data_IF_896299675949
#
_entry.id   IF_896299675949
#
_cell.length_a   1.000
_cell.length_b   1.000
_cell.length_c   1.000
_cell.angle_alpha   90.00
_cell.angle_beta   90.00
_cell.angle_gamma   90.00
#
_symmetry.space_group_name_H-M   'P 1'
#
loop_
_entity.id
_entity.type
_entity.pdbx_description
1 polymer ?
#
# COMPACT_ATOMS: atom_id res chain seq x y z
N UNK A 1 45.14 51.70 4.40
CA UNK A 1 44.25 50.00 4.57
C UNK A 1 44.32 49.61 3.03
N UNK A 2 44.75 48.29 3.11
CA UNK A 2 44.33 47.99 1.96
C UNK A 2 43.90 47.24 1.98
N UNK A 3 42.05 46.99 1.07
CA UNK A 3 41.07 46.30 0.74
C UNK A 3 41.57 44.96 -0.30
N UNK A 4 42.03 43.61 0.19
CA UNK A 4 42.01 42.63 0.02
C UNK A 4 40.59 42.15 -0.67
N UNK A 5 40.59 42.26 -2.25
CA UNK A 5 39.41 41.61 -3.23
C UNK A 5 39.93 40.42 -2.90
N UNK A 6 38.75 39.62 -1.77
CA UNK A 6 39.09 38.06 -1.96
C UNK A 6 37.75 37.80 -3.82
N UNK A 7 38.66 36.98 -4.26
CA UNK A 7 38.04 36.71 -5.57
C UNK A 7 37.06 35.67 -5.30
N UNK A 8 35.67 36.11 -5.58
CA UNK A 8 34.33 35.46 -5.58
C UNK A 8 34.65 34.18 -6.60
N UNK A 9 35.09 33.27 -5.69
CA UNK A 9 35.09 31.63 -6.46
C UNK A 9 33.84 31.26 -6.72
N UNK A 10 33.31 31.30 -8.23
CA UNK A 10 32.38 30.77 -8.69
C UNK A 10 32.22 29.80 -9.24
N UNK A 11 30.96 28.73 -9.59
CA UNK A 11 31.26 27.45 -10.19
C UNK A 11 31.72 27.43 -11.28
N UNK A 12 32.47 26.35 -11.45
CA UNK A 12 33.53 26.51 -12.63
C UNK A 12 32.67 25.44 -13.49
N UNK A 13 32.23 25.93 -15.07
CA UNK A 13 31.79 24.92 -16.18
C UNK A 13 31.68 23.41 -16.07
N UNK A 14 32.97 23.40 -15.58
CA UNK A 14 33.69 21.92 -15.22
C UNK A 14 32.97 20.65 -14.61
N UNK A 15 32.64 21.78 -13.06
CA UNK A 15 32.20 21.17 -11.94
C UNK A 15 30.50 20.91 -11.85
N UNK A 16 30.09 21.58 -12.61
CA UNK A 16 28.75 21.76 -13.19
C UNK A 16 28.19 20.29 -14.10
N UNK A 17 29.68 20.59 -15.40
CA UNK A 17 29.01 18.99 -16.05
C UNK A 17 29.63 17.91 -15.08
N UNK A 18 30.70 17.63 -14.16
CA UNK A 18 30.79 16.65 -13.56
C UNK A 18 29.57 16.21 -12.90
N UNK A 19 29.07 17.29 -11.95
CA UNK A 19 28.17 16.90 -11.03
C UNK A 19 26.72 16.33 -12.00
N UNK A 20 26.32 16.58 -13.15
CA UNK A 20 24.91 16.11 -13.86
C UNK A 20 25.12 15.08 -14.05
N UNK A 21 26.52 14.60 -14.69
CA UNK A 21 27.29 13.20 -14.92
C UNK A 21 26.71 12.62 -13.46
N UNK A 22 27.36 12.76 -12.61
CA UNK A 22 26.99 11.90 -11.29
C UNK A 22 25.55 11.58 -11.24
N UNK A 23 24.62 13.10 -11.11
CA UNK A 23 23.68 12.70 -10.85
C UNK A 23 22.86 11.87 -12.01
N UNK A 24 22.54 11.30 -13.07
CA UNK A 24 22.71 10.93 -14.43
C UNK A 24 23.05 9.35 -13.99
N UNK A 25 24.27 8.91 -13.51
CA UNK A 25 24.54 7.48 -13.20
C UNK A 25 23.84 7.10 -12.02
N UNK A 26 23.92 7.97 -11.20
CA UNK A 26 22.83 7.82 -9.44
C UNK A 26 21.24 7.10 -10.23
N UNK A 27 20.92 8.43 -10.88
CA UNK A 27 19.81 7.96 -10.76
C UNK A 27 19.44 6.32 -11.92
N UNK A 28 20.17 6.51 -13.05
CA UNK A 28 20.02 5.09 -13.21
C UNK A 28 20.18 3.86 -12.61
N UNK A 29 21.09 3.86 -11.67
CA UNK A 29 21.64 3.10 -10.95
C UNK A 29 20.27 2.44 -9.75
N UNK A 30 19.81 3.50 -9.09
CA UNK A 30 18.58 3.48 -8.39
C UNK A 30 17.36 3.25 -8.94
N UNK A 31 16.91 4.09 -9.85
CA UNK A 31 15.96 3.68 -10.50
C UNK A 31 14.91 2.54 -10.81
N UNK A 32 15.39 1.69 -11.04
CA UNK A 32 14.21 -0.16 -10.92
C UNK A 32 14.35 -0.20 -9.62
N UNK A 33 15.01 -0.15 -9.14
CA UNK A 33 15.08 -0.56 -7.46
C UNK A 33 13.75 -0.19 -6.99
N UNK A 34 14.05 1.59 -7.01
CA UNK A 34 12.84 2.60 -6.09
C UNK A 34 11.59 2.36 -7.06
N UNK A 35 11.06 1.71 -8.44
CA UNK A 35 10.07 1.71 -9.45
C UNK A 35 9.36 0.36 -8.82
N UNK A 36 10.41 -0.70 -8.34
CA UNK A 36 9.72 -2.29 -8.23
C UNK A 36 8.95 -2.12 -6.63
N UNK A 37 9.82 -1.35 -5.87
CA UNK A 37 9.86 -1.11 -4.22
C UNK A 37 8.16 -0.48 -4.45
N UNK A 38 8.13 0.36 -5.07
CA UNK A 38 7.13 1.68 -4.71
C UNK A 38 5.47 0.51 -5.15
N UNK A 39 5.94 -0.46 -6.31
CA UNK A 39 4.43 -1.05 -6.91
C UNK A 39 4.11 -2.32 -5.86
N UNK A 40 5.39 -2.74 -5.00
CA UNK A 40 5.26 -3.77 -4.38
C UNK A 40 4.51 -3.00 -2.80
N UNK A 41 5.14 -1.84 -2.42
CA UNK A 41 4.41 -1.10 -1.80
C UNK A 41 2.68 -0.67 -1.66
N UNK A 42 2.27 -0.15 -2.75
CA UNK A 42 1.75 0.03 -3.18
C UNK A 42 0.07 -1.31 -3.48
N UNK A 43 0.84 -2.45 -3.78
CA UNK A 43 0.08 -3.74 -3.58
C UNK A 43 -0.08 -4.06 -2.16
N UNK A 44 0.86 -4.04 -1.80
CA UNK A 44 1.10 -4.34 0.11
C UNK A 44 -0.02 -3.51 0.72
N UNK A 45 -0.10 -2.36 0.63
CA UNK A 45 -0.70 -0.92 1.04
C UNK A 45 -2.55 -1.60 0.47
N UNK A 46 -2.69 -2.03 -0.24
CA UNK A 46 -3.99 -2.42 -0.89
C UNK A 46 -4.68 -3.70 -0.01
N UNK A 47 -3.84 -4.84 0.68
CA UNK A 47 -3.89 -6.19 0.95
C UNK A 47 -3.54 -5.73 2.18
N UNK A 48 -3.11 -4.84 2.56
CA UNK A 48 -3.40 -4.00 4.06
C UNK A 48 -4.29 -3.57 4.74
N UNK A 49 -5.10 -3.02 3.52
CA UNK A 49 -6.71 -2.10 4.02
C UNK A 49 -7.66 -3.36 3.21
N UNK A 50 -7.58 -4.44 2.72
CA UNK A 50 -8.41 -5.32 2.90
C UNK A 50 -8.58 -6.06 4.05
N UNK A 51 -7.49 -6.08 4.72
CA UNK A 51 -7.07 -7.20 5.91
C UNK A 51 -8.15 -6.13 6.82
N UNK A 52 -7.57 -4.88 6.60
CA UNK A 52 -8.35 -4.16 7.89
C UNK A 52 -9.89 -4.19 7.92
N UNK A 53 -10.17 -3.98 6.52
CA UNK A 53 -11.96 -4.46 6.59
C UNK A 53 -12.40 -5.56 6.76
N UNK A 54 -11.87 -6.65 6.25
CA UNK A 54 -11.77 -8.15 7.14
C UNK A 54 -12.18 -8.16 8.43
N UNK A 55 -10.93 -7.38 8.96
CA UNK A 55 -11.05 -7.53 10.34
C UNK A 55 -12.17 -6.87 11.43
N UNK A 56 -12.73 -5.61 10.49
CA UNK A 56 -14.03 -4.80 11.04
C UNK A 56 -15.58 -5.98 10.80
N UNK A 57 -15.36 -6.65 9.21
CA UNK A 57 -16.50 -7.43 9.44
C UNK A 57 -16.27 -8.52 10.57
N UNK A 58 -15.23 -9.10 11.04
CA UNK A 58 -15.38 -10.44 11.46
C UNK A 58 -15.64 -9.84 13.18
N UNK A 59 -15.06 -8.61 13.65
CA UNK A 59 -15.47 -7.94 14.54
C UNK A 59 -17.08 -7.57 15.11
N UNK A 60 -17.52 -7.55 13.43
CA UNK A 60 -18.94 -6.68 13.67
C UNK A 60 -19.74 -8.36 14.04
N UNK A 61 -19.58 -9.54 13.20
CA UNK A 61 -19.83 -10.40 12.87
C UNK A 61 -19.56 -11.39 14.90
N UNK A 62 -18.24 -11.58 15.37
CA UNK A 62 -18.65 -11.49 16.38
C UNK A 62 -19.17 -10.90 17.63
N UNK A 63 -19.29 -9.84 17.42
CA UNK A 63 -20.08 -8.73 18.29
C UNK A 63 -21.80 -9.65 18.34
N UNK A 64 -22.13 -9.52 17.01
CA UNK A 64 -23.38 -10.19 17.21
C UNK A 64 -23.83 -11.84 17.60
N UNK A 65 -22.68 -12.22 17.49
CA UNK A 65 -22.61 -14.00 18.11
C UNK A 65 -22.63 -13.65 19.66
N UNK A 66 -21.89 -12.75 20.06
CA UNK A 66 -21.92 -12.56 21.51
C UNK A 66 -23.45 -12.11 22.30
N UNK A 67 -24.14 -11.38 20.97
CA UNK A 67 -25.25 -10.04 21.40
C UNK A 67 -26.30 -11.61 21.44
N UNK A 68 -26.27 -12.95 20.61
CA UNK A 68 -26.99 -13.58 20.52
C UNK A 68 -27.75 -13.75 18.86
N UNK A 69 -27.36 -12.83 18.70
CA UNK A 69 -27.99 -12.69 17.19
C UNK A 69 -27.34 -13.40 15.74
N UNK A 70 -28.24 -14.14 15.06
CA UNK A 70 -27.26 -14.81 14.02
C UNK A 70 -27.51 -14.55 12.41
N UNK A 71 -27.64 -13.26 11.92
CA UNK A 71 -27.44 -12.59 10.96
C UNK A 71 -26.21 -12.21 10.71
N UNK A 72 -25.37 -13.03 10.57
CA UNK A 72 -23.34 -12.66 10.08
C UNK A 72 -23.63 -11.88 8.51
N UNK A 73 -22.86 -11.06 8.59
CA UNK A 73 -22.72 -10.49 7.18
C UNK A 73 -21.85 -11.74 6.48
N UNK A 74 -23.14 -11.99 5.48
CA UNK A 74 -22.59 -13.01 4.22
C UNK A 74 -21.34 -12.23 3.42
N UNK A 75 -20.80 -13.46 2.96
CA UNK A 75 -19.37 -12.86 1.52
C UNK A 75 -20.18 -11.92 0.45
N UNK A 76 -21.71 -12.49 0.08
CA UNK A 76 -22.19 -12.02 -0.64
C UNK A 76 -23.09 -10.27 -0.43
N UNK A 77 -22.41 -9.76 0.76
CA UNK A 77 -22.64 -8.54 1.44
C UNK A 77 -22.28 -7.89 0.03
N UNK A 78 -22.63 -6.48 -0.02
CA UNK A 78 -22.31 -5.23 -0.93
C UNK A 78 -21.31 -4.47 0.09
N UNK A 79 -20.51 -3.44 -0.16
CA UNK A 79 -19.70 -2.95 0.89
C UNK A 79 -20.87 -1.39 0.98
N UNK A 80 -21.57 -1.25 0.54
CA UNK A 80 -22.60 -0.32 0.80
C UNK A 80 -23.41 -0.80 1.86
N UNK A 81 -23.75 -1.59 1.86
CA UNK A 81 -24.35 -2.57 3.32
C UNK A 81 -23.35 -2.84 4.46
N UNK A 82 -22.22 -2.97 4.53
CA UNK A 82 -20.83 -3.05 5.03
C UNK A 82 -20.76 -1.82 5.93
N UNK A 83 -20.72 -0.59 5.06
CA UNK A 83 -20.47 1.01 5.28
C UNK A 83 -21.52 1.44 6.59
N UNK A 84 -22.94 0.76 5.71
CA UNK A 84 -23.73 1.37 6.88
C UNK A 84 -23.74 1.05 8.17
N UNK A 85 -23.24 -0.67 8.47
CA UNK A 85 -23.11 -1.35 9.83
C UNK A 85 -22.03 -0.20 10.59
N UNK A 86 -21.12 -0.05 9.47
CA UNK A 86 -19.71 0.46 10.19
C UNK A 86 -19.92 1.85 10.77
N UNK A 87 -20.77 2.99 9.85
CA UNK A 87 -21.31 3.86 10.39
C UNK A 87 -21.82 4.20 11.54
N UNK A 88 -22.34 3.12 12.46
CA UNK A 88 -23.26 2.92 13.69
C UNK A 88 -22.02 2.50 14.72
N UNK A 89 -21.47 1.26 14.42
CA UNK A 89 -20.12 1.13 15.07
C UNK A 89 -18.62 1.12 14.99
N UNK A 90 -18.56 2.12 13.98
CA UNK A 90 -16.92 2.63 13.71
C UNK A 90 -16.15 1.59 14.12
N UNK A 91 -16.11 0.28 13.38
CA UNK A 91 -15.12 -0.49 13.50
C UNK A 91 -13.95 -0.23 12.71
N UNK A 92 -14.88 0.30 11.63
CA UNK A 92 -13.18 1.09 10.40
C UNK A 92 -13.39 2.73 10.66
N UNK A 93 -12.24 3.43 10.88
CA UNK A 93 -12.23 5.23 10.99
C UNK A 93 -12.12 5.16 9.59
N UNK A 94 -11.22 4.64 8.62
CA UNK A 94 -10.83 5.37 7.34
C UNK A 94 -11.39 4.74 5.78
N UNK A 95 -12.33 4.65 5.25
CA UNK A 95 -12.10 3.90 3.65
C UNK A 95 -11.21 4.22 3.09
N UNK A 96 -10.59 3.40 2.58
CA UNK A 96 -9.51 3.01 1.10
C UNK A 96 -10.33 3.47 0.08
N UNK A 97 -9.91 4.11 -0.69
CA UNK A 97 -10.59 5.34 -2.34
C UNK A 97 -10.81 4.22 -3.14
N UNK A 98 -10.14 2.99 -3.41
CA UNK A 98 -9.82 2.15 -4.01
C UNK A 98 -11.08 0.79 -4.00
N UNK A 99 -11.72 0.83 -2.81
CA UNK A 99 -13.10 0.32 -2.44
C UNK A 99 -14.37 0.98 -3.27
N UNK A 100 -14.76 0.31 -4.43
CA UNK A 100 -16.26 0.54 -4.61
C UNK A 100 -17.32 0.14 -3.80
N UNK A 101 -18.61 0.37 -3.71
CA UNK A 101 -19.71 0.40 -3.36
C UNK A 101 -20.09 -0.72 -3.80
N UNK A 102 -20.11 -1.21 -5.09
CA UNK A 102 -20.68 -2.20 -5.58
C UNK A 102 -19.60 -3.58 -4.90
N UNK A 103 -18.68 -3.66 -4.65
CA UNK A 103 -17.60 -4.93 -4.22
C UNK A 103 -18.47 -5.36 -2.94
N UNK A 104 -18.06 -7.01 -3.26
CA UNK A 104 -18.85 -7.46 -2.20
C UNK A 104 -17.50 -8.00 -1.09
N UNK A 105 -18.13 -8.35 0.01
CA UNK A 105 -16.81 -8.75 0.91
C UNK A 105 -16.06 -9.76 0.85
N UNK A 106 -16.73 -10.95 -0.26
CA UNK A 106 -15.60 -11.44 -1.10
C UNK A 106 -14.62 -11.05 -1.53
N UNK A 107 -15.44 -10.33 -2.69
CA UNK A 107 -13.94 -9.60 -3.64
C UNK A 107 -12.83 -8.63 -2.46
N UNK A 108 -12.80 -8.32 -1.85
CA UNK A 108 -12.07 -7.78 -0.27
C UNK A 108 -11.45 -9.14 0.18
N UNK A 109 -12.09 -10.32 0.35
CA UNK A 109 -11.44 -11.32 1.08
C UNK A 109 -10.43 -12.14 0.05
N UNK A 110 -10.53 -11.98 -1.52
CA UNK A 110 -9.76 -12.16 -2.36
C UNK A 110 -8.60 -11.55 -2.58
N UNK A 111 -9.16 -10.36 -2.48
CA UNK A 111 -7.70 -8.83 -2.34
C UNK A 111 -6.86 -9.63 -1.06
N UNK A 112 -7.41 -9.20 0.17
CA UNK A 112 -6.73 -9.48 1.39
C UNK A 112 -5.41 -11.27 1.33
N UNK A 113 -6.03 -12.44 0.21
CA UNK A 113 -5.28 -13.00 0.22
C UNK A 113 -4.51 -13.60 -0.71
N UNK A 114 -4.10 -11.84 -1.60
CA UNK A 114 -3.42 -12.61 -2.54
C UNK A 114 -1.83 -12.74 -2.33
N UNK A 115 -1.37 -12.27 -0.94
CA UNK A 115 -0.08 -12.52 -0.65
C UNK A 115 0.30 -13.68 -0.32
N UNK A 116 -0.30 -14.42 0.40
CA UNK A 116 -0.60 -15.71 0.77
C UNK A 116 -0.39 -16.35 -0.31
N UNK A 117 -1.24 -15.91 -1.74
CA UNK A 117 -1.13 -16.88 -3.30
C UNK A 117 0.12 -16.46 -4.07
N UNK A 118 1.12 -15.27 -3.71
CA UNK A 118 2.27 -14.50 -4.36
C UNK A 118 3.34 -15.26 -4.07
N UNK A 119 3.30 -15.92 -2.62
CA UNK A 119 4.62 -16.30 -1.58
C UNK A 119 4.62 -17.97 -2.00
N UNK A 120 3.61 -18.67 -1.95
CA UNK A 120 3.92 -20.09 -2.42
C UNK A 120 4.06 -20.43 -3.48
N UNK A 121 3.65 -19.35 -4.95
CA UNK A 121 4.47 -19.72 -5.91
C UNK A 121 5.72 -19.60 -5.99
N UNK A 122 6.18 -18.39 -5.68
CA UNK A 122 7.79 -17.87 -5.68
C UNK A 122 8.43 -19.39 -5.16
N UNK A 123 7.99 -19.41 -3.66
CA UNK A 123 8.58 -20.36 -3.31
C UNK A 123 8.83 -21.85 -3.64
N UNK A 124 7.79 -22.15 -4.26
CA UNK A 124 7.58 -23.62 -5.58
C UNK A 124 8.31 -23.51 -6.91
N UNK A 125 8.84 -22.13 -7.16
CA UNK A 125 9.37 -22.53 -8.17
C UNK A 125 10.65 -22.28 -7.70
N UNK A 126 11.71 -21.71 -6.64
CA UNK A 126 13.53 -22.06 -6.28
C UNK A 126 13.26 -23.49 -5.86
N UNK A 127 12.35 -24.26 -5.21
CA UNK A 127 12.32 -25.53 -4.73
C UNK A 127 12.43 -26.37 -6.11
N UNK A 128 12.51 -25.65 -7.28
CA UNK A 128 12.44 -27.07 -8.57
C UNK A 128 13.85 -26.79 -9.06
N UNK A 129 14.91 -25.82 -8.78
CA UNK A 129 16.54 -25.80 -8.88
C UNK A 129 17.11 -26.80 -8.18
#
# INVERSE_FOLDING_TARGET
MKFQNKKKDGFSIIEVMVSFVIILVIVLLIGPNLFSTYERSKEMSKVSDANAIMNAVDMHNLNLFVDGDMEPISESTTMSEFKKVNDEKKYLNNWPKWVEDSMTIKNIRDIANRVEKSETISQSLDNRV
#
